data_IF_183830753924
#
_entry.id   IF_183830753924
#
_cell.length_a   1.000
_cell.length_b   1.000
_cell.length_c   1.000
_cell.angle_alpha   90.00
_cell.angle_beta   90.00
_cell.angle_gamma   90.00
#
_symmetry.space_group_name_H-M   'P 1'
#
loop_
_entity.id
_entity.type
_entity.pdbx_description
1 polymer ?
#
# COMPACT_ATOMS: atom_id res chain seq x y z
N UNK A 1 33.70 -13.99 -48.73
CA UNK A 1 34.09 -13.46 -47.52
C UNK A 1 33.33 -12.21 -46.82
N UNK A 2 32.54 -11.96 -47.47
CA UNK A 2 31.14 -11.15 -46.82
C UNK A 2 30.62 -11.27 -45.75
N UNK A 3 30.04 -12.51 -45.56
CA UNK A 3 28.92 -13.08 -44.37
C UNK A 3 29.26 -13.24 -43.58
N UNK A 4 30.45 -13.47 -43.13
CA UNK A 4 31.27 -13.52 -41.97
C UNK A 4 31.66 -12.05 -40.91
N UNK A 5 31.80 -11.66 -41.48
CA UNK A 5 31.54 -9.66 -41.53
C UNK A 5 30.54 -8.78 -40.63
N UNK A 6 29.54 -9.66 -41.10
CA UNK A 6 28.14 -9.53 -40.86
C UNK A 6 27.55 -9.99 -39.61
N UNK A 7 27.82 -11.35 -39.34
CA UNK A 7 27.43 -11.68 -38.73
C UNK A 7 28.65 -11.27 -37.15
N UNK A 8 29.70 -10.88 -37.61
CA UNK A 8 30.37 -10.60 -36.15
C UNK A 8 29.52 -8.90 -36.02
N UNK A 9 29.45 -8.41 -36.76
CA UNK A 9 28.58 -7.05 -36.58
C UNK A 9 27.66 -7.07 -35.83
N UNK A 10 26.79 -7.63 -36.20
CA UNK A 10 25.54 -8.01 -35.87
C UNK A 10 24.97 -8.26 -34.32
N UNK A 11 26.31 -9.51 -34.10
CA UNK A 11 26.42 -9.71 -32.44
C UNK A 11 27.07 -9.21 -31.34
N UNK A 12 27.92 -8.40 -32.06
CA UNK A 12 28.48 -7.06 -31.48
C UNK A 12 26.81 -6.36 -30.84
N UNK A 13 26.25 -5.49 -32.02
CA UNK A 13 25.07 -4.77 -31.76
C UNK A 13 24.22 -5.72 -31.03
N UNK A 14 24.03 -7.08 -30.93
CA UNK A 14 23.54 -7.98 -29.64
C UNK A 14 24.04 -7.62 -28.64
N UNK A 15 25.07 -7.82 -28.65
CA UNK A 15 25.56 -7.92 -27.36
C UNK A 15 25.35 -6.53 -26.37
N UNK A 16 25.65 -5.61 -27.21
CA UNK A 16 25.70 -3.86 -26.63
C UNK A 16 24.38 -3.42 -25.98
N UNK A 17 23.37 -4.06 -27.21
CA UNK A 17 21.70 -3.73 -26.76
C UNK A 17 21.64 -4.66 -25.28
N UNK A 18 22.11 -5.66 -25.10
CA UNK A 18 21.89 -6.75 -24.08
C UNK A 18 22.32 -6.03 -22.65
N UNK A 19 23.77 -5.63 -22.93
CA UNK A 19 24.43 -4.72 -21.88
C UNK A 19 23.89 -3.58 -21.44
N UNK A 20 23.53 -2.99 -22.25
CA UNK A 20 22.42 -1.71 -22.40
C UNK A 20 21.34 -2.37 -21.28
N UNK A 21 20.63 -2.65 -21.44
CA UNK A 21 19.15 -3.58 -21.17
C UNK A 21 19.48 -3.79 -19.97
N UNK A 22 20.52 -4.84 -19.64
CA UNK A 22 21.06 -5.24 -18.53
C UNK A 22 21.43 -3.83 -17.56
N UNK A 23 22.05 -3.34 -17.85
CA UNK A 23 22.76 -2.10 -16.96
C UNK A 23 21.88 -1.05 -16.55
N UNK A 24 20.45 -0.48 -17.43
CA UNK A 24 19.99 0.39 -16.98
C UNK A 24 18.10 -0.36 -16.84
N UNK A 25 18.34 -1.44 -17.08
CA UNK A 25 16.71 -1.87 -16.90
C UNK A 25 17.05 -3.28 -16.14
N UNK A 26 17.07 -4.30 -16.65
CA UNK A 26 17.20 -5.77 -15.62
C UNK A 26 18.12 -5.47 -14.39
N UNK A 27 19.40 -5.36 -14.19
CA UNK A 27 20.19 -4.76 -12.89
C UNK A 27 18.96 -4.19 -11.81
N UNK A 28 18.59 -3.09 -12.00
CA UNK A 28 17.38 -2.60 -11.40
C UNK A 28 16.44 -3.30 -10.50
N UNK A 29 15.94 -4.08 -11.72
CA UNK A 29 14.63 -4.43 -11.24
C UNK A 29 15.08 -6.18 -11.12
N UNK A 30 16.45 -6.80 -10.86
CA UNK A 30 16.76 -8.20 -10.72
C UNK A 30 16.88 -7.38 -9.00
N UNK A 31 17.88 -6.75 -8.74
CA UNK A 31 18.70 -6.77 -7.51
C UNK A 31 17.75 -5.82 -6.63
N UNK A 32 17.41 -4.50 -7.49
CA UNK A 32 16.20 -3.31 -6.18
C UNK A 32 15.53 -3.78 -6.29
N UNK A 33 14.39 -3.95 -7.18
CA UNK A 33 12.94 -4.23 -7.16
C UNK A 33 12.32 -5.38 -6.52
N UNK A 34 12.60 -6.53 -7.35
CA UNK A 34 12.94 -8.17 -7.18
C UNK A 34 13.80 -8.42 -5.76
N UNK A 35 14.83 -8.15 -5.69
CA UNK A 35 15.52 -8.13 -4.09
C UNK A 35 16.42 -9.43 -4.22
N UNK A 36 16.94 -9.83 -5.20
CA UNK A 36 18.21 -10.94 -5.53
C UNK A 36 18.83 -10.58 -5.14
N UNK A 37 19.31 -11.59 -3.87
CA UNK A 37 20.84 -11.06 -3.34
C UNK A 37 20.96 -10.31 -2.32
N UNK A 38 19.96 -9.41 -1.89
CA UNK A 38 19.27 -9.12 -0.81
C UNK A 38 19.80 -9.83 0.11
N UNK A 39 20.13 -8.89 1.26
CA UNK A 39 20.60 -9.82 2.76
C UNK A 39 19.59 -8.99 3.61
N UNK A 40 19.23 -9.91 4.63
CA UNK A 40 18.78 -10.11 5.54
C UNK A 40 18.82 -9.43 6.91
N UNK A 41 18.61 -8.86 7.57
CA UNK A 41 18.42 -8.75 9.29
C UNK A 41 17.30 -9.33 9.86
N UNK A 42 17.53 -10.20 11.00
CA UNK A 42 16.26 -10.67 11.35
C UNK A 42 16.16 -9.91 12.62
N UNK A 43 15.17 -10.12 13.51
CA UNK A 43 14.49 -10.22 14.44
C UNK A 43 15.58 -9.88 16.00
N UNK A 44 16.41 -10.88 15.84
CA UNK A 44 17.70 -11.03 17.08
C UNK A 44 18.81 -9.88 16.56
N UNK A 45 18.37 -9.04 15.39
CA UNK A 45 19.28 -8.07 15.32
C UNK A 45 18.71 -6.93 15.77
N UNK A 46 17.75 -6.83 16.52
CA UNK A 46 16.63 -5.32 16.80
C UNK A 46 16.73 -6.11 18.29
N UNK A 47 17.52 -5.96 19.10
CA UNK A 47 17.45 -6.70 20.50
C UNK A 47 15.99 -5.49 21.52
N UNK A 48 16.07 -4.54 20.99
CA UNK A 48 15.11 -3.62 21.48
C UNK A 48 13.36 -4.19 20.81
N UNK A 49 12.91 -4.82 20.57
CA UNK A 49 11.67 -5.03 19.66
C UNK A 49 11.15 -6.70 20.00
N UNK A 50 10.38 -6.61 20.81
CA UNK A 50 10.14 -8.06 21.03
C UNK A 50 8.29 -8.66 20.10
N UNK A 51 8.42 -9.50 18.95
CA UNK A 51 7.30 -9.96 18.16
C UNK A 51 6.04 -10.94 18.61
N UNK A 52 5.03 -10.38 18.22
CA UNK A 52 4.29 -12.26 18.58
C UNK A 52 3.40 -12.00 16.96
N UNK A 53 3.14 -13.20 16.79
CA UNK A 53 2.00 -13.36 15.29
C UNK A 53 0.78 -13.59 16.18
N UNK A 54 -0.68 -13.04 15.65
CA UNK A 54 -1.75 -12.87 15.86
C UNK A 54 -2.92 -14.02 14.97
N UNK A 55 -2.69 -15.20 14.90
CA UNK A 55 -2.84 -16.31 14.24
C UNK A 55 -4.04 -16.82 14.60
N UNK A 56 -4.86 -16.36 16.04
CA UNK A 56 -5.87 -17.13 16.55
C UNK A 56 -7.25 -16.25 16.10
N UNK A 57 -7.20 -15.08 16.10
CA UNK A 57 -7.86 -13.98 15.49
C UNK A 57 -9.03 -13.94 14.56
N UNK A 58 -8.95 -14.46 13.34
CA UNK A 58 -9.30 -14.90 12.18
C UNK A 58 -8.67 -13.16 11.28
N UNK A 59 -7.86 -12.59 11.82
CA UNK A 59 -7.39 -11.45 10.66
C UNK A 59 -6.02 -12.11 10.17
N UNK A 60 -6.56 -11.92 8.82
CA UNK A 60 -6.19 -12.57 7.61
C UNK A 60 -6.39 -11.40 6.58
N UNK A 61 -5.15 -11.50 5.36
CA UNK A 61 -5.45 -10.49 4.53
C UNK A 61 -5.45 -9.19 4.57
N UNK A 62 -5.34 -8.77 5.83
CA UNK A 62 -5.34 -7.07 6.39
C UNK A 62 -3.82 -6.42 5.86
N UNK A 63 -4.48 -6.09 4.37
CA UNK A 63 -3.84 -5.31 3.68
C UNK A 63 -3.27 -3.83 4.15
N UNK A 64 -4.07 -3.35 4.85
CA UNK A 64 -3.89 -1.57 5.08
C UNK A 64 -5.01 -1.79 6.47
N UNK A 65 -3.83 -0.80 7.46
CA UNK A 65 -4.07 -0.45 8.83
C UNK A 65 -4.59 1.44 9.15
N UNK A 66 -5.41 1.97 9.81
CA UNK A 66 -5.27 3.05 10.10
C UNK A 66 -5.46 2.97 12.08
N UNK A 67 -4.81 3.58 12.59
CA UNK A 67 -4.71 4.10 14.33
C UNK A 67 -5.49 5.09 13.95
N UNK A 68 -6.75 5.06 15.12
CA UNK A 68 -7.00 6.17 15.80
C UNK A 68 -6.23 6.67 17.28
N UNK A 69 -5.85 7.34 16.94
CA UNK A 69 -4.33 8.21 18.19
C UNK A 69 -5.13 8.40 18.71
N UNK A 70 -6.12 9.20 19.17
CA UNK A 70 -6.58 9.54 20.47
C UNK A 70 -7.47 8.45 21.15
N UNK A 71 -7.84 7.38 20.50
CA UNK A 71 -8.45 6.49 21.07
C UNK A 71 -7.98 5.20 21.23
N UNK A 72 -6.80 4.94 20.65
CA UNK A 72 -6.32 3.67 20.69
C UNK A 72 -6.45 2.86 19.63
N UNK A 73 -7.97 2.63 19.06
CA UNK A 73 -8.57 1.58 18.29
C UNK A 73 -7.75 1.63 16.79
N UNK A 74 -7.44 0.54 16.34
CA UNK A 74 -7.31 0.72 15.19
C UNK A 74 -7.94 -0.50 14.21
N UNK A 75 -7.96 0.34 13.09
CA UNK A 75 -8.90 -0.15 12.01
C UNK A 75 -7.89 -0.76 10.95
N UNK A 76 -8.37 -1.92 10.79
CA UNK A 76 -8.02 -2.72 9.56
C UNK A 76 -8.97 -2.75 8.25
N UNK A 77 -8.25 -3.34 7.33
CA UNK A 77 -8.95 -4.15 6.01
C UNK A 77 -8.71 -5.48 5.27
N UNK A 78 -9.41 -6.24 6.77
CA UNK A 78 -9.44 -7.56 6.18
C UNK A 78 -10.05 -8.44 5.38
N UNK A 79 -9.41 -9.50 4.75
CA UNK A 79 -10.18 -10.63 3.92
C UNK A 79 -10.12 -11.94 4.66
N UNK A 80 -9.97 -13.26 3.28
CA UNK A 80 -9.42 -14.40 3.80
C UNK A 80 -8.30 -14.68 2.63
N UNK A 81 -7.00 -14.98 3.53
CA UNK A 81 -5.78 -15.13 2.26
C UNK A 81 -6.22 -16.14 1.55
N UNK A 82 -6.73 -17.10 1.64
CA UNK A 82 -7.52 -18.07 0.68
C UNK A 82 -7.81 -17.54 -0.68
N UNK A 83 -8.83 -16.45 -0.40
CA UNK A 83 -9.67 -15.91 -1.50
C UNK A 83 -8.94 -15.21 -2.31
N UNK A 84 -8.20 -14.56 -1.74
CA UNK A 84 -7.13 -13.65 -2.53
C UNK A 84 -6.37 -13.62 -3.66
N UNK A 85 -6.35 -15.47 -3.55
CA UNK A 85 -5.30 -16.38 -4.33
C UNK A 85 -6.22 -15.92 -5.69
N UNK A 86 -7.65 -16.01 -5.74
CA UNK A 86 -8.78 -15.66 -6.76
C UNK A 86 -8.37 -14.39 -7.27
N UNK A 87 -8.94 -13.78 -6.13
CA UNK A 87 -9.55 -12.00 -6.13
C UNK A 87 -8.68 -11.38 -5.62
N UNK A 88 -7.57 -10.35 -6.17
CA UNK A 88 -7.15 -8.99 -5.81
C UNK A 88 -6.40 -8.40 -7.20
N UNK A 89 -7.20 -8.07 -7.37
CA UNK A 89 -6.49 -7.21 -8.58
C UNK A 89 -5.12 -6.23 -8.57
N UNK A 90 -4.94 -6.14 -7.17
CA UNK A 90 -3.67 -5.54 -7.03
C UNK A 90 -2.07 -5.80 -7.43
N UNK A 91 -2.37 -7.60 -7.62
CA UNK A 91 -1.25 -8.85 -7.75
C UNK A 91 -1.64 -9.31 -9.46
N UNK A 92 -2.65 -9.25 -10.01
CA UNK A 92 -3.38 -9.15 -11.17
C UNK A 92 -3.95 -10.55 -11.12
N UNK A 93 -4.51 -11.17 -9.65
CA UNK A 93 -5.45 -12.00 -9.46
C UNK A 93 -6.55 -12.08 -10.08
N UNK A 94 -7.48 -12.19 -11.14
CA UNK A 94 -8.91 -11.75 -11.43
C UNK A 94 -9.61 -12.81 -11.94
N UNK A 95 -10.00 -13.72 -10.63
CA UNK A 95 -10.87 -14.84 -10.57
C UNK A 95 -12.21 -14.21 -9.94
N UNK A 96 -13.21 -14.05 -10.45
CA UNK A 96 -14.05 -13.38 -9.66
C UNK A 96 -15.11 -14.10 -9.52
N UNK A 97 -15.20 -15.33 -9.77
CA UNK A 97 -15.81 -16.80 -8.85
C UNK A 97 -15.00 -17.14 -7.79
N UNK A 98 -14.15 -16.80 -7.50
CA UNK A 98 -13.04 -17.11 -6.29
C UNK A 98 -13.13 -16.05 -5.12
N UNK A 99 -14.07 -14.70 -5.17
CA UNK A 99 -13.66 -13.46 -4.79
C UNK A 99 -13.67 -13.85 -3.21
N UNK A 100 -13.58 -13.13 -2.11
CA UNK A 100 -14.01 -13.49 -0.97
C UNK A 100 -15.52 -12.55 -0.69
N UNK A 101 -15.84 -13.24 0.07
CA UNK A 101 -17.56 -12.90 0.71
C UNK A 101 -17.39 -12.29 2.29
N UNK A 102 -16.18 -12.63 2.53
CA UNK A 102 -16.29 -12.11 4.29
C UNK A 102 -15.26 -10.72 4.66
N UNK A 103 -14.79 -10.16 3.52
CA UNK A 103 -13.61 -9.23 3.65
C UNK A 103 -15.03 -7.93 4.42
N UNK A 104 -14.31 -7.82 5.09
CA UNK A 104 -14.63 -6.65 6.57
C UNK A 104 -13.57 -5.33 7.28
N UNK A 105 -14.26 -4.29 7.53
CA UNK A 105 -13.30 -3.72 8.69
C UNK A 105 -13.07 -4.80 10.29
N UNK A 106 -11.68 -4.64 10.19
CA UNK A 106 -11.83 -5.11 11.81
C UNK A 106 -11.44 -4.19 12.97
N UNK A 107 -11.69 -4.11 13.72
CA UNK A 107 -11.60 -2.68 14.79
C UNK A 107 -11.01 -3.30 15.96
N UNK A 108 -9.58 -3.21 16.60
CA UNK A 108 -9.02 -3.73 17.40
C UNK A 108 -8.77 -2.59 18.59
N UNK A 109 -9.14 -2.27 19.52
CA UNK A 109 -8.79 -1.49 20.94
C UNK A 109 -7.82 -1.99 21.67
N UNK A 110 -6.33 -1.07 21.16
CA UNK A 110 -5.11 -1.35 21.12
C UNK A 110 -4.45 -0.75 22.57
N UNK A 111 -5.05 -0.35 23.52
CA UNK A 111 -4.67 -0.06 24.75
C UNK A 111 -6.05 -0.55 25.89
N UNK A 112 -6.89 -0.84 25.75
CA UNK A 112 -7.80 -1.43 26.62
C UNK A 112 -7.10 -3.00 27.27
N UNK A 113 -8.12 -3.16 28.43
CA UNK A 113 -7.93 -4.14 28.82
C UNK A 113 -8.30 -5.20 28.42
N UNK A 114 -8.09 -6.55 29.19
CA UNK A 114 -8.08 -8.13 28.39
C UNK A 114 -7.67 -8.62 27.45
N UNK A 115 -8.04 -9.20 26.54
CA UNK A 115 -7.27 -9.89 25.37
C UNK A 115 -7.72 -9.59 24.60
N UNK A 116 -6.83 -9.42 23.24
CA UNK A 116 -7.35 -9.32 22.29
C UNK A 116 -8.19 -9.30 21.33
N UNK A 117 -9.03 -10.85 21.90
CA UNK A 117 -9.95 -11.53 21.16
C UNK A 117 -11.10 -10.52 22.06
N UNK A 118 -10.89 -10.61 23.41
CA UNK A 118 -12.84 -9.45 23.75
C UNK A 118 -12.34 -7.90 23.02
N UNK A 119 -11.44 -7.72 22.57
CA UNK A 119 -10.91 -6.10 22.66
C UNK A 119 -11.40 -6.10 20.71
N UNK A 120 -11.44 -7.26 19.88
CA UNK A 120 -11.44 -7.23 18.44
C UNK A 120 -12.70 -6.99 17.96
N UNK A 121 -13.39 -6.03 17.22
CA UNK A 121 -14.70 -6.07 16.92
C UNK A 121 -14.88 -6.10 15.35
N UNK A 122 -15.62 -6.82 14.90
CA UNK A 122 -15.98 -6.48 12.82
C UNK A 122 -17.28 -5.68 12.56
N UNK A 123 -16.97 -4.51 12.39
CA UNK A 123 -17.35 -3.80 11.55
C UNK A 123 -19.17 -4.55 10.62
N UNK A 124 -20.04 -4.35 11.13
CA UNK A 124 -21.36 -4.62 9.80
C UNK A 124 -21.42 -3.28 8.96
N UNK A 125 -21.93 -3.49 7.87
CA UNK A 125 -22.05 -2.46 6.90
C UNK A 125 -23.93 -1.87 6.95
N UNK A 126 -24.24 -0.85 7.22
CA UNK A 126 -25.73 -0.46 7.06
C UNK A 126 -25.62 0.22 6.17
N UNK A 127 -26.68 0.56 5.17
CA UNK A 127 -27.34 0.87 3.75
C UNK A 127 -26.42 0.52 2.75
N UNK A 128 -25.26 -0.34 2.87
CA UNK A 128 -24.92 -0.74 1.44
C UNK A 128 -25.23 -1.70 0.82
N UNK A 129 -25.73 -1.82 -0.40
CA UNK A 129 -26.12 -3.14 -1.23
C UNK A 129 -25.10 -3.94 -1.58
N UNK A 130 -23.88 -3.92 -1.21
CA UNK A 130 -23.05 -4.47 -1.81
C UNK A 130 -22.88 -4.61 -3.33
N UNK A 131 -22.28 -5.37 -3.56
CA UNK A 131 -21.68 -5.75 -5.01
C UNK A 131 -22.56 -7.05 -6.11
N UNK A 132 -23.26 -5.92 -6.67
CA UNK A 132 -24.68 -6.95 -7.92
C UNK A 132 -25.52 -7.35 -6.37
N UNK A 133 -26.19 -6.32 -5.36
CA UNK A 133 -26.77 -6.51 -4.55
C UNK A 133 -26.38 -7.51 -3.29
N UNK A 134 -25.49 -7.76 -3.22
CA UNK A 134 -25.25 -9.08 -2.35
C UNK A 134 -24.78 -8.89 -0.74
N UNK A 135 -24.59 -7.66 -0.78
CA UNK A 135 -24.11 -6.66 0.49
C UNK A 135 -22.66 -6.83 0.98
N UNK A 136 -21.64 -7.21 0.04
CA UNK A 136 -20.42 -7.85 0.29
C UNK A 136 -19.24 -6.55 -0.40
N UNK A 137 -18.48 -6.65 0.39
CA UNK A 137 -16.95 -5.69 0.20
C UNK A 137 -16.03 -6.75 -0.74
N UNK A 138 -15.25 -6.26 -1.63
CA UNK A 138 -13.47 -6.73 -1.40
C UNK A 138 -12.42 -5.95 -1.57
N UNK A 139 -11.85 -5.73 -0.03
CA UNK A 139 -11.20 -4.55 0.36
C UNK A 139 -9.75 -4.49 -0.39
N UNK A 140 -8.87 -3.27 -0.16
CA UNK A 140 -7.92 -2.81 0.33
C UNK A 140 -7.33 -1.91 0.86
N UNK A 141 -6.93 -0.86 0.18
CA UNK A 141 -6.66 0.27 0.92
C UNK A 141 -7.26 1.21 1.11
N UNK A 142 -7.37 2.21 2.03
CA UNK A 142 -7.86 2.64 3.27
C UNK A 142 -7.71 3.93 3.23
N UNK A 143 -8.55 4.95 3.82
CA UNK A 143 -7.91 5.77 5.13
C UNK A 143 -9.13 6.50 6.10
N UNK A 144 -9.12 7.24 7.29
CA UNK A 144 -10.10 7.95 7.54
C UNK A 144 -9.80 9.11 8.39
N UNK A 145 -10.32 9.92 7.73
CA UNK A 145 -10.75 11.39 8.56
C UNK A 145 -11.81 11.51 9.83
N UNK A 146 -11.11 11.64 11.05
CA UNK A 146 -12.03 11.90 12.25
C UNK A 146 -12.20 13.82 12.00
N UNK A 147 -13.63 13.40 11.57
CA UNK A 147 -13.98 14.95 12.75
C UNK A 147 -14.50 15.21 13.83
N UNK A 148 -13.34 16.00 14.49
CA UNK A 148 -12.96 16.27 15.88
C UNK A 148 -14.20 16.83 16.95
N UNK A 149 -15.24 17.77 15.59
CA UNK A 149 -16.44 18.59 16.25
C UNK A 149 -17.51 17.51 16.52
N UNK A 150 -17.28 16.80 15.80
CA UNK A 150 -18.54 15.55 16.23
C UNK A 150 -18.14 14.27 16.52
N UNK A 151 -17.29 14.03 16.41
CA UNK A 151 -16.57 12.49 16.63
C UNK A 151 -16.92 11.62 15.62
N UNK A 152 -17.25 12.12 14.56
CA UNK A 152 -17.51 10.75 12.93
C UNK A 152 -16.06 10.59 12.73
N UNK A 153 -15.98 9.31 12.43
CA UNK A 153 -14.74 9.00 11.47
C UNK A 153 -15.77 8.89 10.21
N UNK A 154 -14.99 9.56 9.23
CA UNK A 154 -15.60 9.35 7.93
C UNK A 154 -14.25 8.26 7.15
N UNK A 155 -14.91 7.34 6.62
CA UNK A 155 -13.94 5.96 6.28
C UNK A 155 -14.25 5.88 4.89
N UNK A 156 -12.85 5.93 4.00
CA UNK A 156 -12.84 6.14 2.22
C UNK A 156 -12.41 4.17 2.13
N UNK A 157 -12.72 3.62 1.94
CA UNK A 157 -12.33 2.06 1.54
C UNK A 157 -12.34 2.07 -0.31
N UNK A 158 -10.94 1.35 -0.79
CA UNK A 158 -11.12 0.70 -1.86
C UNK A 158 -12.20 -0.98 -1.45
N UNK A 159 -12.74 -0.57 -3.02
CA UNK A 159 -13.74 -1.91 -3.20
C UNK A 159 -13.28 -2.40 -4.34
N UNK A 160 -12.56 -3.05 -4.74
CA UNK A 160 -12.29 -3.77 -5.62
C UNK A 160 -13.29 -4.71 -6.09
N UNK A 161 -14.53 -3.99 -7.15
CA UNK A 161 -15.72 -5.07 -7.11
C UNK A 161 -15.10 -5.83 -8.66
N UNK A 162 -15.69 -7.03 -8.89
CA UNK A 162 -15.51 -7.88 -10.00
C UNK A 162 -16.58 -7.07 -11.06
N UNK A 163 -16.02 -6.88 -12.38
CA UNK A 163 -16.82 -6.31 -13.36
C UNK A 163 -18.31 -7.53 -13.50
N UNK A 164 -19.04 -6.23 -13.95
CA UNK A 164 -20.32 -7.37 -13.77
C UNK A 164 -21.25 -6.51 -15.85
N UNK A 165 -21.97 -7.30 -16.25
CA UNK A 165 -22.86 -6.75 -17.37
C UNK A 165 -23.64 -5.94 -16.48
N UNK A 166 -24.27 -4.79 -17.06
CA UNK A 166 -25.31 -3.82 -16.29
C UNK A 166 -26.38 -4.17 -16.63
N UNK A 167 -26.87 -5.09 -17.94
CA UNK A 167 -27.61 -5.55 -18.35
C UNK A 167 -28.40 -6.54 -17.97
N UNK A 168 -27.43 -7.64 -17.77
CA UNK A 168 -28.35 -8.92 -17.61
C UNK A 168 -27.67 -9.68 -15.55
N UNK A 169 -26.69 -8.61 -15.03
CA UNK A 169 -25.93 -8.51 -13.96
C UNK A 169 -24.87 -10.17 -13.44
N UNK A 170 -24.62 -10.40 -15.21
CA UNK A 170 -23.91 -11.78 -15.13
C UNK A 170 -22.35 -11.40 -15.03
N UNK A 171 -21.36 -11.55 -14.59
CA UNK A 171 -19.87 -11.75 -14.30
C UNK A 171 -19.42 -11.55 -15.58
N UNK A 172 -18.42 -10.64 -16.22
CA UNK A 172 -17.65 -10.58 -17.26
C UNK A 172 -16.16 -11.28 -16.87
N UNK A 173 -15.77 -11.38 -18.08
CA UNK A 173 -14.30 -11.89 -17.95
C UNK A 173 -13.13 -10.52 -17.72
N UNK A 174 -12.59 -10.84 -16.50
CA UNK A 174 -12.26 -9.76 -15.46
C UNK A 174 -10.54 -10.18 -15.76
N UNK A 175 -10.01 -10.55 -16.32
CA UNK A 175 -8.87 -10.94 -17.19
C UNK A 175 -8.94 -10.13 -18.61
N UNK A 176 -9.69 -9.56 -19.16
CA UNK A 176 -9.98 -8.81 -20.58
C UNK A 176 -9.79 -7.15 -20.36
N UNK A 177 -10.74 -7.07 -19.19
CA UNK A 177 -11.06 -5.96 -18.85
C UNK A 177 -10.98 -5.12 -17.36
N UNK A 178 -10.44 -5.92 -16.18
CA UNK A 178 -10.05 -5.62 -15.27
C UNK A 178 -11.34 -5.64 -14.52
N UNK A 179 -10.76 -5.07 -13.13
CA UNK A 179 -11.72 -5.14 -12.12
C UNK A 179 -12.22 -3.58 -11.79
N UNK A 180 -13.68 -3.69 -11.74
CA UNK A 180 -14.36 -2.22 -11.75
C UNK A 180 -14.29 -1.70 -10.16
N UNK A 181 -13.12 -1.23 -9.83
CA UNK A 181 -12.64 -0.69 -8.41
C UNK A 181 -13.48 0.83 -8.33
N UNK A 182 -13.98 0.93 -6.91
CA UNK A 182 -14.63 1.92 -6.50
C UNK A 182 -14.13 2.47 -5.09
N UNK A 183 -14.24 4.02 -4.89
CA UNK A 183 -13.95 4.04 -3.57
C UNK A 183 -15.56 4.22 -2.72
N UNK A 184 -16.22 3.56 -1.66
CA UNK A 184 -17.04 3.60 -0.91
C UNK A 184 -16.75 4.34 0.30
N UNK A 185 -17.68 5.31 0.65
CA UNK A 185 -17.51 6.16 1.98
C UNK A 185 -18.42 5.39 3.26
N UNK A 186 -18.24 5.49 4.00
CA UNK A 186 -18.82 5.26 5.32
C UNK A 186 -18.56 5.99 6.78
N UNK A 187 -19.46 6.38 7.30
CA UNK A 187 -19.75 6.71 8.43
C UNK A 187 -19.96 5.81 10.02
N UNK A 188 -18.68 6.25 10.40
CA UNK A 188 -18.97 5.17 11.40
C UNK A 188 -18.50 6.14 13.11
N UNK A 189 -18.56 5.82 14.49
CA UNK A 189 -18.08 6.44 15.38
C UNK A 189 -16.73 5.44 16.49
N UNK A 190 -15.78 6.00 16.93
CA UNK A 190 -14.76 5.28 17.35
C UNK A 190 -15.59 4.33 18.61
N UNK A 191 -15.17 3.50 18.84
CA UNK A 191 -15.79 1.94 19.95
C UNK A 191 -17.16 1.02 18.94
N UNK A 192 -17.31 1.99 18.00
CA UNK A 192 -18.78 1.12 17.53
C UNK A 192 -18.56 -0.15 16.73
N UNK A 193 -20.06 -0.71 16.22
CA UNK A 193 -19.58 -1.79 15.69
C UNK A 193 -20.04 -1.46 14.35
N UNK A 194 -20.53 -1.28 14.13
CA UNK A 194 -21.65 -0.37 12.21
C UNK A 194 -20.58 0.37 12.02
N UNK A 195 -21.07 0.41 10.41
CA UNK A 195 -20.65 1.73 9.86
C UNK A 195 -21.38 1.64 8.30
N UNK A 196 -22.06 3.53 9.03
CA UNK A 196 -23.44 3.42 7.43
C UNK A 196 -22.68 3.85 6.16
N UNK A 197 -22.84 3.31 5.14
CA UNK A 197 -22.73 4.02 3.59
C UNK A 197 -23.21 5.23 3.83
N UNK A 198 -22.13 6.03 3.29
CA UNK A 198 -23.02 7.42 2.34
C UNK A 198 -22.96 7.76 1.02
N UNK A 199 -21.98 6.84 0.20
CA UNK A 199 -21.96 6.86 -0.63
C UNK A 199 -20.53 5.82 -1.46
N UNK A 200 -20.63 5.57 -3.50
CA UNK A 200 -19.92 5.10 -3.51
C UNK A 200 -19.18 5.96 -4.81
N UNK A 201 -17.82 6.25 -4.76
CA UNK A 201 -17.19 7.02 -5.97
C UNK A 201 -16.84 6.18 -6.71
N UNK A 202 -17.67 6.26 -8.19
CA UNK A 202 -17.20 5.47 -9.73
C UNK A 202 -16.60 6.64 -10.88
N UNK A 203 -15.49 6.25 -10.90
CA UNK A 203 -15.14 7.78 -11.98
C UNK A 203 -13.82 6.85 -12.83
N UNK A 204 -13.68 7.66 -14.30
CA UNK A 204 -12.87 6.61 -15.23
C UNK A 204 -11.23 7.10 -14.53
N UNK A 205 -11.20 7.81 -14.00
CA UNK A 205 -9.85 7.95 -13.09
C UNK A 205 -9.04 7.10 -12.30
N UNK A 206 -10.52 6.88 -11.91
CA UNK A 206 -10.14 5.47 -10.83
C UNK A 206 -9.96 3.92 -11.38
N UNK A 207 -8.82 3.65 -12.19
CA UNK A 207 -8.34 2.84 -12.99
C UNK A 207 -8.28 1.73 -11.81
N UNK A 208 -7.28 1.54 -11.07
CA UNK A 208 -6.55 0.71 -10.17
C UNK A 208 -5.63 0.93 -9.05
N UNK A 209 -7.01 1.67 -8.09
CA UNK A 209 -6.57 1.96 -7.34
C UNK A 209 -5.77 1.28 -6.21
N UNK A 210 -5.01 2.09 -5.37
CA UNK A 210 -4.06 1.27 -4.49
C UNK A 210 -4.32 1.95 -2.96
N UNK A 211 -4.35 3.32 -2.80
CA UNK A 211 -4.68 3.40 -1.73
C UNK A 211 -5.08 5.11 -1.64
N UNK A 212 -5.87 5.32 -0.29
CA UNK A 212 -6.19 6.88 -0.93
C UNK A 212 -6.12 7.94 0.60
N UNK A 213 -5.61 9.11 0.28
CA UNK A 213 -5.91 10.15 1.29
C UNK A 213 -7.13 11.35 1.67
N UNK A 214 -7.55 11.65 2.25
CA UNK A 214 -8.28 12.65 2.61
C UNK A 214 -7.37 13.61 2.35
N UNK A 215 -7.98 15.02 1.88
CA UNK A 215 -7.28 16.13 1.76
C UNK A 215 -8.40 17.32 2.63
N UNK A 216 -9.09 17.21 2.03
CA UNK A 216 -10.18 17.84 2.79
C UNK A 216 -11.63 17.29 3.00
N UNK A 217 -12.65 17.64 3.93
CA UNK A 217 -13.95 17.16 3.97
C UNK A 217 -14.56 16.43 2.49
N UNK A 218 -14.00 16.87 1.95
CA UNK A 218 -14.83 16.72 0.38
C UNK A 218 -14.04 16.29 -0.80
N UNK A 219 -12.55 16.18 -0.68
CA UNK A 219 -11.44 15.85 -1.72
C UNK A 219 -10.92 14.88 -0.60
N UNK A 220 -10.06 14.33 -2.02
CA UNK A 220 -9.43 12.98 -1.53
C UNK A 220 -7.89 13.16 -2.46
N UNK A 221 -7.20 12.48 -2.56
CA UNK A 221 -6.19 11.85 -3.72
C UNK A 221 -5.91 10.93 -3.44
N UNK A 222 -5.87 9.75 -4.40
CA UNK A 222 -4.96 8.41 -4.43
C UNK A 222 -4.39 7.84 -5.23
N UNK A 223 -3.59 6.72 -5.59
CA UNK A 223 -2.66 6.15 -6.30
C UNK A 223 -3.38 5.42 -7.70
N UNK A 224 -3.16 5.30 -8.65
CA UNK A 224 -3.69 4.03 -9.45
C UNK A 224 -2.14 3.31 -9.88
N UNK A 225 -1.95 2.42 -9.30
CA UNK A 225 -0.31 2.30 -9.50
C UNK A 225 -0.26 1.40 -10.53
N UNK A 226 -1.44 0.90 -11.77
CA UNK A 226 -1.20 0.59 -13.50
C UNK A 226 -1.82 1.86 -14.28
N UNK A 227 -1.29 1.98 -15.18
CA UNK A 227 -2.08 2.71 -16.06
C UNK A 227 -3.60 1.98 -16.89
N UNK A 228 -3.41 0.71 -16.79
CA UNK A 228 -4.53 -0.63 -17.24
C UNK A 228 -4.89 -1.59 -16.68
N UNK A 229 -6.17 -1.66 -16.31
CA UNK A 229 -6.78 -2.47 -15.77
C UNK A 229 -6.72 -3.85 -16.06
N UNK A 230 -6.53 -4.22 -16.92
CA UNK A 230 -5.82 -5.97 -17.63
C UNK A 230 -4.71 -5.76 -18.80
N UNK A 231 -4.50 -6.87 -19.22
CA UNK A 231 -3.95 -7.14 -20.54
C UNK A 231 -2.47 -7.16 -20.56
N UNK A 232 -1.92 -6.73 -22.49
CA UNK A 232 -0.41 -6.61 -22.07
C UNK A 232 -0.01 -5.46 -21.38
N UNK A 233 -0.61 -4.03 -21.77
CA UNK A 233 -0.09 -3.20 -20.88
C UNK A 233 0.01 -3.03 -19.35
N UNK A 234 -1.11 -3.54 -18.97
CA UNK A 234 -0.69 -3.82 -17.07
C UNK A 234 0.49 -4.97 -17.01
N UNK A 235 0.80 -6.08 -17.93
CA UNK A 235 2.00 -6.77 -17.47
C UNK A 235 3.40 -5.87 -17.81
N UNK A 236 3.44 -5.12 -18.72
CA UNK A 236 4.40 -3.72 -18.91
C UNK A 236 4.72 -2.73 -17.85
N UNK A 237 3.52 -2.47 -17.21
CA UNK A 237 3.58 -1.12 -16.35
C UNK A 237 4.66 -1.25 -15.11
N UNK A 238 4.90 -2.11 -14.64
CA UNK A 238 5.73 -2.92 -13.53
C UNK A 238 7.19 -2.30 -14.24
N UNK A 239 7.92 -2.44 -15.81
CA UNK A 239 9.04 -1.69 -16.42
C UNK A 239 8.78 -0.66 -16.90
N UNK A 240 8.15 -0.45 -17.40
CA UNK A 240 8.19 0.66 -18.21
C UNK A 240 6.78 1.91 -17.64
N UNK A 241 6.82 2.48 -16.04
CA UNK A 241 5.73 2.73 -15.76
C UNK A 241 4.41 3.03 -16.08
N UNK A 242 3.68 3.92 -15.62
CA UNK A 242 2.24 3.54 -15.94
C UNK A 242 1.02 3.92 -14.87
N UNK A 243 1.45 4.34 -13.88
CA UNK A 243 0.96 4.35 -12.22
C UNK A 243 1.19 6.25 -12.30
N UNK A 244 0.08 6.70 -11.55
CA UNK A 244 -0.26 7.79 -11.11
C UNK A 244 -1.02 8.02 -10.47
N UNK A 245 -1.36 9.69 -9.43
CA UNK A 245 -1.77 9.67 -8.43
C UNK A 245 -2.63 10.85 -8.87
N UNK A 246 -3.85 10.59 -8.69
CA UNK A 246 -4.84 11.18 -8.99
C UNK A 246 -5.91 11.77 -7.93
N UNK A 247 -6.52 13.33 -8.05
CA UNK A 247 -7.10 14.16 -6.99
C UNK A 247 -8.77 14.22 -7.48
N UNK A 248 -9.71 13.84 -6.04
CA UNK A 248 -11.36 13.97 -6.47
C UNK A 248 -11.55 15.06 -5.87
N UNK A 249 -12.59 15.68 -6.40
CA UNK A 249 -13.97 16.65 -5.51
C UNK A 249 -15.04 16.03 -5.90
N UNK A 250 -15.67 15.23 -5.09
CA UNK A 250 -16.98 14.58 -5.12
C UNK A 250 -16.52 13.97 -6.27
N UNK A 251 -17.55 13.65 -7.11
CA UNK A 251 -17.38 12.92 -8.23
C UNK A 251 -16.58 13.32 -9.61
N UNK A 252 -16.02 13.96 -9.77
CA UNK A 252 -15.04 14.89 -10.26
C UNK A 252 -13.55 14.43 -10.08
N UNK A 253 -12.94 13.34 -10.83
CA UNK A 253 -11.66 13.24 -10.17
C UNK A 253 -11.04 13.46 -11.97
N UNK A 254 -9.36 14.26 -11.66
CA UNK A 254 -8.52 13.92 -12.47
C UNK A 254 -7.29 13.98 -12.42
N UNK A 255 -6.28 13.30 -12.77
CA UNK A 255 -4.66 13.20 -12.75
C UNK A 255 -4.38 14.41 -12.05
N UNK A 256 -3.28 13.99 -11.46
CA UNK A 256 -2.98 15.10 -10.36
C UNK A 256 -1.70 14.88 -10.50
N UNK A 257 -0.59 13.71 -10.40
CA UNK A 257 0.53 13.57 -10.66
C UNK A 257 1.08 14.80 -11.61
N UNK A 258 2.36 14.85 -12.01
CA UNK A 258 3.59 15.64 -12.71
C UNK A 258 3.28 14.57 -14.14
N UNK A 259 3.41 13.48 -14.18
CA UNK A 259 3.48 12.61 -15.18
C UNK A 259 2.48 11.37 -14.68
N UNK A 260 2.27 10.43 -15.45
CA UNK A 260 1.27 9.35 -15.26
C UNK A 260 2.80 7.75 -15.65
N UNK A 261 3.84 8.06 -14.91
CA UNK A 261 4.41 7.02 -15.69
C UNK A 261 5.36 6.73 -14.30
N UNK A 262 4.60 7.15 -13.40
CA UNK A 262 4.72 6.62 -11.65
C UNK A 262 5.18 4.73 -12.11
N UNK A 263 6.40 4.04 -10.89
CA UNK A 263 6.68 2.82 -11.10
C UNK A 263 5.96 2.60 -9.87
N UNK A 264 4.40 1.70 -10.19
CA UNK A 264 3.88 0.97 -9.59
C UNK A 264 3.73 2.17 -7.69
N UNK A 265 3.07 3.15 -7.99
CA UNK A 265 2.97 4.01 -6.83
C UNK A 265 2.05 3.46 -5.77
N UNK A 266 2.07 3.68 -4.33
CA UNK A 266 1.93 2.41 -3.59
C UNK A 266 0.85 3.20 -2.78
N UNK A 267 0.91 2.70 -1.38
CA UNK A 267 0.10 3.15 -0.16
C UNK A 267 0.30 4.76 0.21
N UNK A 268 -0.03 5.62 -0.77
CA UNK A 268 0.71 7.30 -0.15
C UNK A 268 -0.19 7.59 1.38
N UNK A 269 0.16 8.49 1.86
CA UNK A 269 -0.19 9.46 2.78
C UNK A 269 -0.22 10.71 2.88
N UNK A 270 -1.03 11.62 3.28
CA UNK A 270 -1.31 12.87 3.75
C UNK A 270 -0.63 13.04 4.92
N UNK A 271 0.97 13.69 5.17
CA UNK A 271 1.62 13.77 6.48
C UNK A 271 1.37 15.14 7.03
N UNK A 272 1.94 15.47 7.95
CA UNK A 272 2.03 16.94 8.52
C UNK A 272 2.42 17.90 7.46
N UNK A 273 1.79 19.25 7.64
CA UNK A 273 1.69 20.31 7.18
C UNK A 273 0.98 20.01 5.58
N UNK A 274 0.29 18.71 5.38
CA UNK A 274 -0.81 18.62 4.41
C UNK A 274 0.40 18.00 2.63
N UNK A 275 1.60 17.75 3.19
CA UNK A 275 2.36 16.88 2.36
C UNK A 275 1.95 15.79 1.82
N UNK A 276 1.89 15.43 0.70
CA UNK A 276 1.60 14.15 0.44
C UNK A 276 2.78 13.07 -0.33
N UNK A 277 3.10 11.89 0.74
CA UNK A 277 3.83 11.19 0.35
C UNK A 277 3.47 9.64 -0.63
N UNK A 278 4.51 9.59 -1.25
CA UNK A 278 3.87 8.61 -1.84
C UNK A 278 4.85 7.49 -2.54
N UNK A 279 5.18 6.90 -2.39
CA UNK A 279 5.94 5.20 -2.56
C UNK A 279 6.09 4.71 -3.39
N UNK A 280 7.05 4.36 -3.98
CA UNK A 280 6.98 3.57 -5.06
C UNK A 280 7.55 2.48 -5.37
N UNK A 281 6.83 1.00 -5.38
CA UNK A 281 7.29 -0.21 -5.38
C UNK A 281 8.38 -0.74 -5.97
N UNK A 282 8.38 -0.63 -7.36
CA UNK A 282 9.29 -0.63 -8.27
C UNK A 282 10.69 -0.15 -7.39
N UNK A 283 10.89 1.45 -7.44
CA UNK A 283 12.15 2.51 -7.46
C UNK A 283 12.73 1.88 -6.40
N UNK A 284 11.88 1.95 -5.15
CA UNK A 284 12.06 1.79 -3.68
C UNK A 284 12.32 3.23 -3.24
N UNK A 285 11.18 4.12 -3.25
CA UNK A 285 11.56 5.47 -3.17
C UNK A 285 10.11 5.96 -2.55
N UNK A 286 10.37 7.16 -1.89
CA UNK A 286 9.28 7.99 -1.25
C UNK A 286 9.63 9.09 -1.82
N UNK A 287 8.33 9.84 -2.98
CA UNK A 287 8.25 11.18 -3.39
C UNK A 287 7.28 12.24 -2.83
N UNK A 288 7.73 12.87 -2.55
CA UNK A 288 7.36 14.16 -1.82
C UNK A 288 6.92 14.88 -2.43
N UNK A 289 5.63 15.50 -2.28
CA UNK A 289 4.57 16.51 -2.88
C UNK A 289 4.11 17.42 -1.96
N UNK A 290 3.77 18.42 -2.66
CA UNK A 290 3.24 19.57 -2.29
C UNK A 290 1.70 19.87 -3.20
N UNK A 291 0.49 19.74 -2.68
CA UNK A 291 -0.74 19.93 -3.45
C UNK A 291 -1.17 21.50 -3.86
N UNK A 292 -0.68 21.98 -5.12
CA UNK A 292 -1.15 23.03 -5.85
C UNK A 292 -2.41 23.65 -5.49
N UNK A 293 -2.51 25.12 -5.79
CA UNK A 293 -3.83 25.64 -5.78
C UNK A 293 -4.53 25.25 -6.93
N UNK A 294 -4.25 24.60 -8.24
CA UNK A 294 -4.77 23.98 -8.96
C UNK A 294 -5.04 22.36 -9.24
N UNK A 295 -4.89 21.76 -7.47
CA UNK A 295 -5.31 20.72 -7.37
C UNK A 295 -4.25 19.77 -8.38
N UNK A 296 -2.79 20.22 -8.34
CA UNK A 296 -1.89 19.13 -9.15
C UNK A 296 -1.13 19.30 -7.91
N UNK A 297 -0.12 18.05 -7.98
CA UNK A 297 0.99 17.35 -7.17
C UNK A 297 2.35 18.26 -7.82
N UNK A 298 2.88 19.06 -7.06
CA UNK A 298 4.10 19.07 -7.63
C UNK A 298 5.21 18.94 -6.19
N UNK A 299 6.19 17.89 -7.40
CA UNK A 299 7.44 17.44 -6.47
C UNK A 299 8.17 18.19 -5.68
N UNK A 300 8.74 17.87 -4.50
CA UNK A 300 9.51 18.86 -3.69
C UNK A 300 10.73 18.38 -3.27
N UNK A 301 10.36 16.85 -2.73
CA UNK A 301 11.93 16.00 -2.83
C UNK A 301 11.74 14.58 -3.10
N UNK A 302 12.85 13.62 -3.11
CA UNK A 302 12.12 12.47 -3.06
C UNK A 302 13.34 11.71 -2.07
N UNK A 303 12.84 10.76 -1.56
CA UNK A 303 13.51 9.69 -0.50
C UNK A 303 13.97 8.37 -1.04
N UNK A 304 14.96 8.24 -1.37
CA UNK A 304 15.35 7.01 -2.18
C UNK A 304 16.27 5.93 -0.72
N UNK A 305 15.44 4.69 -0.31
CA UNK A 305 15.33 3.95 0.46
C UNK A 305 15.64 2.30 -0.01
N UNK A 306 15.84 2.06 -0.78
CA UNK A 306 16.56 1.32 -2.16
C UNK A 306 15.63 0.18 -2.00
N UNK A 307 14.79 0.11 -1.12
CA UNK A 307 13.74 -1.13 -0.55
C UNK A 307 12.46 -1.01 -1.38
N UNK A 308 11.83 -1.59 -1.64
CA UNK A 308 10.41 -1.49 -2.28
C UNK A 308 9.41 -1.24 -1.69
N UNK A 309 8.73 -0.31 -1.25
CA UNK A 309 8.04 -0.10 -0.54
C UNK A 309 6.41 -0.29 -1.06
N UNK A 310 5.65 -0.67 -0.08
CA UNK A 310 4.34 -1.09 -0.35
C UNK A 310 3.34 -0.02 0.34
N UNK A 311 2.54 0.22 1.15
CA UNK A 311 1.93 0.81 2.47
C UNK A 311 2.87 2.34 3.25
N UNK A 312 2.78 3.47 3.42
CA UNK A 312 2.69 3.98 4.50
C UNK A 312 2.26 4.15 5.53
N UNK A 313 2.52 4.57 6.52
CA UNK A 313 1.07 5.40 7.47
C UNK A 313 2.16 6.64 8.50
N UNK A 314 1.82 7.27 9.31
CA UNK A 314 1.84 8.37 9.85
C UNK A 314 1.49 8.31 11.28
N UNK A 315 2.63 9.00 11.76
CA UNK A 315 2.33 8.52 13.78
C UNK A 315 1.83 9.47 14.30
N UNK A 316 1.97 10.16 15.45
CA UNK A 316 1.73 10.96 16.12
C UNK A 316 2.67 12.18 15.89
N UNK A 317 3.71 12.09 16.03
CA UNK A 317 5.22 12.66 16.03
C UNK A 317 5.11 12.90 14.82
N UNK A 318 4.65 12.51 13.73
CA UNK A 318 4.79 13.33 12.04
C UNK A 318 5.58 12.01 11.17
N UNK A 319 6.26 11.15 12.08
CA UNK A 319 7.39 10.10 11.57
C UNK A 319 6.59 8.97 10.49
N UNK A 320 6.83 9.14 9.47
CA UNK A 320 6.34 8.08 8.53
C UNK A 320 6.74 6.78 8.76
N UNK A 321 6.09 5.83 8.69
CA UNK A 321 6.12 4.24 8.97
C UNK A 321 6.15 3.48 7.71
N UNK A 322 6.73 2.87 7.22
CA UNK A 322 6.95 2.37 5.48
C UNK A 322 6.96 0.52 5.82
N UNK A 323 6.21 0.20 5.70
CA UNK A 323 6.07 -1.30 5.16
C UNK A 323 7.10 -1.47 3.88
N UNK A 324 7.85 -2.28 3.93
CA UNK A 324 9.00 -2.49 2.72
C UNK A 324 9.23 -4.03 2.69
N UNK A 325 9.30 -4.39 1.15
CA UNK A 325 9.25 -5.81 0.79
C UNK A 325 10.79 -5.91 0.59
N UNK A 326 11.51 -6.63 1.18
CA UNK A 326 13.00 -6.68 0.72
C UNK A 326 13.49 -7.60 -0.27
N UNK A 327 12.90 -8.99 -0.15
CA UNK A 327 12.69 -9.73 -0.93
C UNK A 327 11.93 -10.05 -2.11
N UNK A 328 10.97 -9.01 -3.01
CA UNK A 328 9.52 -9.52 -3.18
C UNK A 328 9.50 -10.49 -4.35
N UNK A 329 10.70 -11.06 -5.31
CA UNK A 329 10.71 -12.13 -5.85
C UNK A 329 9.60 -13.94 -4.90
N UNK A 330 9.93 -13.66 -3.61
CA UNK A 330 9.24 -14.12 -2.54
C UNK A 330 8.23 -13.71 -2.36
N UNK A 331 8.04 -12.83 -2.40
CA UNK A 331 6.68 -12.00 -1.76
C UNK A 331 6.02 -12.57 -3.26
N UNK A 332 6.38 -12.38 -4.16
CA UNK A 332 5.25 -13.42 -5.14
C UNK A 332 5.15 -14.97 -5.42
N UNK A 333 5.86 -15.52 -4.19
CA UNK A 333 5.55 -16.98 -4.29
C UNK A 333 4.58 -16.71 -3.16
N UNK A 334 4.69 -16.17 -2.16
CA UNK A 334 3.04 -15.96 -1.11
C UNK A 334 1.71 -15.32 -1.49
N UNK A 335 2.36 -14.62 -2.74
CA UNK A 335 0.70 -14.31 -3.43
C UNK A 335 0.02 -15.47 -3.73
N UNK A 336 0.97 -16.44 -4.18
CA UNK A 336 -0.01 -17.59 -5.02
C UNK A 336 -0.11 -18.71 -3.56
N UNK A 337 0.68 -19.01 -2.68
CA UNK A 337 0.51 -20.02 -1.72
C UNK A 337 0.72 -19.23 -0.73
N UNK A 338 -0.09 -17.91 0.03
CA UNK A 338 0.03 -18.14 1.48
C UNK A 338 0.19 -18.36 2.68
N UNK A 339 0.06 -19.73 2.50
CA UNK A 339 0.02 -20.73 3.41
C UNK A 339 1.05 -21.85 3.98
N UNK A 340 1.94 -21.42 2.03
CA UNK A 340 3.09 -22.90 2.24
C UNK A 340 4.40 -21.82 2.04
N UNK A 341 4.27 -20.35 2.15
CA UNK A 341 5.25 -19.56 1.94
C UNK A 341 5.62 -18.33 2.63
N UNK A 342 6.71 -17.90 2.85
CA UNK A 342 6.93 -17.36 3.70
C UNK A 342 7.65 -15.93 2.89
N UNK A 343 7.12 -14.63 3.15
CA UNK A 343 7.54 -13.90 2.63
C UNK A 343 8.39 -12.83 3.35
N UNK A 344 9.86 -12.26 3.17
CA UNK A 344 10.65 -11.52 4.13
C UNK A 344 10.10 -9.82 4.20
N UNK A 345 9.79 -9.24 5.48
CA UNK A 345 9.11 -7.72 5.88
C UNK A 345 10.33 -7.36 6.45
N UNK A 346 10.61 -5.77 6.20
CA UNK A 346 11.15 -4.79 6.48
C UNK A 346 10.13 -3.43 7.15
N UNK A 347 10.18 -2.65 8.19
CA UNK A 347 9.56 -2.01 8.66
C UNK A 347 10.53 -0.56 8.74
N UNK A 348 10.25 0.26 8.06
CA UNK A 348 11.42 1.46 7.87
C UNK A 348 10.64 3.01 8.48
N UNK A 349 11.24 3.40 9.48
CA UNK A 349 11.27 4.79 10.02
C UNK A 349 11.32 5.68 8.77
N UNK A 350 10.98 6.95 8.65
CA UNK A 350 11.45 7.89 7.58
C UNK A 350 10.87 9.46 8.82
N UNK A 351 11.95 10.00 9.07
CA UNK A 351 11.99 11.20 9.32
C UNK A 351 12.21 12.45 8.93
N UNK A 352 11.37 13.78 9.22
CA UNK A 352 12.04 15.27 8.17
C UNK A 352 12.45 15.46 8.67
N UNK A 353 14.44 15.95 8.77
CA UNK A 353 15.12 16.99 9.65
C UNK A 353 15.04 17.98 9.67
N UNK A 354 14.46 18.83 10.38
CA UNK A 354 14.58 20.40 10.66
C UNK A 354 15.96 21.40 10.88
N UNK A 355 16.79 22.12 10.04
CA UNK A 355 17.75 22.55 10.05
C UNK A 355 18.21 23.33 11.60
N UNK A 356 16.96 23.58 12.15
CA UNK A 356 17.29 24.63 13.20
C UNK A 356 17.29 23.27 14.96
N UNK A 357 17.60 22.08 14.72
CA UNK A 357 18.50 21.74 15.63
C UNK A 357 19.93 21.60 15.22
N UNK A 358 20.66 22.59 16.15
CA UNK A 358 22.23 22.61 16.05
C UNK A 358 22.87 21.46 16.73
N UNK A 359 24.04 20.79 16.31
CA UNK A 359 25.03 19.96 16.66
C UNK A 359 25.24 18.92 15.07
N UNK A 360 26.21 18.36 14.76
CA UNK A 360 27.08 17.31 14.75
C UNK A 360 26.53 16.16 14.02
N UNK A 361 26.52 16.12 12.74
CA UNK A 361 27.65 15.37 12.28
C UNK A 361 27.45 14.90 10.38
N UNK A 362 28.35 14.70 9.71
CA UNK A 362 28.14 14.96 7.89
C UNK A 362 27.43 14.35 7.42
N UNK A 363 26.16 14.46 7.36
CA UNK A 363 24.83 14.42 6.20
C UNK A 363 24.63 15.15 5.22
N UNK A 364 25.44 14.30 4.03
CA UNK A 364 25.72 14.66 2.72
C UNK A 364 23.93 14.78 2.03
N UNK A 365 23.33 16.00 2.25
CA UNK A 365 21.87 16.47 1.85
C UNK A 365 22.97 16.88 0.21
N UNK A 366 22.13 16.38 -0.11
CA UNK A 366 22.03 16.76 -2.02
C UNK A 366 20.47 17.69 -2.16
N UNK A 367 19.57 18.15 -1.42
CA UNK A 367 18.73 18.27 -2.07
C UNK A 367 18.75 20.38 -2.07
N UNK A 368 17.84 20.59 -3.06
CA UNK A 368 18.01 22.06 -4.08
C UNK A 368 16.16 22.68 -2.89
N UNK A 369 15.92 22.10 -2.82
CA UNK A 369 14.52 22.39 -1.43
C UNK A 369 14.77 22.61 0.07
N UNK A 370 15.55 22.45 0.36
CA UNK A 370 15.51 22.88 2.14
C UNK A 370 15.22 21.46 3.04
N UNK A 371 14.73 20.53 2.77
CA UNK A 371 14.35 19.60 3.10
C UNK A 371 15.21 18.09 3.39
N UNK A 372 15.11 17.81 4.55
CA UNK A 372 16.19 16.71 4.90
C UNK A 372 15.45 15.56 5.21
N UNK A 373 15.41 14.24 5.30
CA UNK A 373 14.70 13.10 5.66
C UNK A 373 15.90 12.38 5.91
N UNK A 374 15.69 12.29 7.06
CA UNK A 374 16.34 10.38 7.46
C UNK A 374 15.52 9.59 7.44
N UNK A 375 16.42 7.66 7.07
CA UNK A 375 15.72 7.12 7.38
C UNK A 375 16.58 5.94 7.99
N UNK A 376 15.65 4.55 8.32
CA UNK A 376 16.44 3.47 9.17
C UNK A 376 15.44 2.50 9.35
N UNK A 377 15.93 1.30 9.31
CA UNK A 377 14.93 0.31 9.59
C UNK A 377 14.65 0.17 11.51
N UNK A 378 13.46 -0.28 11.41
CA UNK A 378 12.71 -0.30 12.82
C UNK A 378 13.40 -1.99 13.18
N UNK A 379 12.48 -2.94 12.06
CA UNK A 379 12.39 -4.04 12.10
C UNK A 379 12.74 -4.49 11.12
N UNK A 380 13.41 -5.91 10.64
CA UNK A 380 13.43 -6.68 9.92
C UNK A 380 13.19 -8.13 9.90
N UNK A 381 12.55 -9.04 9.10
CA UNK A 381 12.58 -10.44 9.55
C UNK A 381 12.43 -11.32 7.94
N UNK A 382 12.78 -12.61 8.13
CA UNK A 382 12.69 -13.39 6.55
C UNK A 382 11.23 -14.07 6.35
N UNK A 383 10.04 -13.56 7.17
CA UNK A 383 8.67 -13.95 7.20
C UNK A 383 8.11 -14.85 8.30
N UNK A 384 9.19 -15.37 8.99
CA UNK A 384 8.97 -16.42 10.10
C UNK A 384 8.06 -15.50 10.88
N UNK A 385 8.36 -14.30 11.49
CA UNK A 385 7.36 -13.70 12.27
C UNK A 385 6.40 -12.41 11.98
N UNK A 386 7.54 -11.52 10.70
CA UNK A 386 6.46 -10.41 9.96
C UNK A 386 5.79 -11.33 9.10
N UNK A 387 4.57 -10.61 8.75
CA UNK A 387 3.76 -11.10 7.77
C UNK A 387 3.76 -10.58 6.57
N UNK A 388 4.66 -10.83 5.59
CA UNK A 388 5.21 -10.56 4.66
C UNK A 388 4.20 -8.85 4.47
N UNK A 389 5.12 -8.00 5.55
CA UNK A 389 3.79 -6.70 5.53
C UNK A 389 3.83 -5.66 4.41
N UNK A 390 2.89 -5.39 4.48
CA UNK A 390 2.14 -4.34 3.42
C UNK A 390 1.94 -3.10 4.27
N UNK A 391 1.46 -3.10 5.14
CA UNK A 391 1.32 -2.44 6.18
C UNK A 391 1.74 -2.29 7.50
N UNK A 392 2.85 -1.34 8.09
CA UNK A 392 3.03 -0.82 9.36
C UNK A 392 2.15 0.46 10.03
N UNK A 393 1.92 0.33 10.97
CA UNK A 393 1.26 1.57 11.96
C UNK A 393 1.76 1.52 13.65
N UNK A 394 2.25 2.39 13.70
CA UNK A 394 3.05 3.14 14.91
C UNK A 394 1.78 3.88 16.00
N UNK A 395 1.95 2.74 16.97
CA UNK A 395 1.43 3.82 18.64
C UNK A 395 2.38 4.31 19.08
N UNK A 396 2.04 5.38 18.96
CA UNK A 396 3.34 6.19 19.90
C UNK A 396 3.13 6.20 21.48
N UNK A 397 2.20 6.05 21.35
CA UNK A 397 1.43 5.70 23.16
C UNK A 397 2.00 4.96 23.92
N UNK A 398 1.82 3.51 23.40
CA UNK A 398 2.16 2.42 24.01
C UNK A 398 3.72 2.03 23.69
N UNK A 399 4.24 2.40 22.61
CA UNK A 399 5.42 1.63 21.66
C UNK A 399 5.44 0.90 20.77
N UNK A 400 4.05 0.63 20.28
CA UNK A 400 3.78 -0.95 19.41
C UNK A 400 3.39 0.03 18.47
N UNK A 401 4.14 -1.49 17.39
CA UNK A 401 3.66 -1.61 15.96
C UNK A 401 3.28 -2.61 15.25
N UNK A 402 1.86 -2.34 14.44
CA UNK A 402 0.73 -3.45 13.95
C UNK A 402 1.43 -3.31 12.33
N UNK A 403 1.42 -4.69 11.96
CA UNK A 403 1.83 -5.17 10.71
C UNK A 403 0.70 -5.98 10.18
N UNK A 404 0.04 -5.79 8.98
CA UNK A 404 -0.62 -6.92 8.17
C UNK A 404 0.11 -7.16 6.63
N UNK A 405 -0.30 -7.78 6.23
CA UNK A 405 -0.02 -8.19 4.90
C UNK A 405 -1.45 -8.33 4.30
N UNK A 406 -1.50 -8.07 2.40
CA UNK A 406 -2.03 -8.57 1.76
C UNK A 406 -3.27 -10.02 1.48
N UNK A 407 -2.12 -10.71 2.09
CA UNK A 407 -2.10 -12.05 1.94
C UNK A 407 -1.80 -13.25 2.84
N UNK A 408 -1.60 -12.23 4.17
CA UNK A 408 -0.67 -13.09 5.36
C UNK A 408 -2.19 -13.72 6.17
N UNK A 409 -1.86 -15.02 6.88
CA UNK A 409 -3.52 -15.61 7.13
C UNK A 409 -2.91 -15.11 9.10
N UNK A 410 -2.24 -14.05 9.01
CA UNK A 410 -1.90 -13.37 10.14
C UNK A 410 -1.49 -11.95 10.53
N UNK A 411 -1.79 -11.01 11.07
CA UNK A 411 -1.10 -9.84 11.56
C UNK A 411 -0.24 -10.23 12.60
N UNK A 412 1.09 -9.45 12.59
CA UNK A 412 2.28 -9.17 13.61
C UNK A 412 2.33 -7.62 14.97
N UNK A 413 2.16 -8.16 15.86
CA UNK A 413 2.04 -6.89 16.78
C UNK A 413 3.74 -7.16 17.35
N UNK A 414 4.32 -5.95 17.60
CA UNK A 414 5.71 -5.39 18.17
C UNK A 414 5.73 -4.48 18.79
N UNK A 415 6.48 -5.06 20.31
CA UNK A 415 6.74 -4.03 21.30
C UNK A 415 8.05 -3.33 21.23
N UNK A 416 8.36 -1.78 21.63
CA UNK A 416 9.47 -1.82 22.24
C UNK A 416 9.70 -2.11 23.48
N UNK A 417 10.96 -2.68 23.97
CA UNK A 417 11.12 -2.92 25.15
C UNK A 417 12.14 -1.70 26.05
#
# INVERSE_FOLDING_TARGET
>A
MTSGRLISRASIVGIVFIAILYQFVLKSLIFGALGYGRKLQFLKDFPNIQCEKIENLGLEGCEDMWLHDKTGFLYMACSSSQSRVDWLPAVGHLNATGRGLTDRMAVLDTRGPGSLASRLKWLSTENFSGINGDGTLNLHGFDIRADEQTGILHVLLINHRPPFDPMTGKPLDASKIGANSTFEQFQTKAGTNTMRHVRTYANDVIKTPNRVAWVTEDTFVFTNYLSAKAGLRSKLDPLIGGGNVAYCHHDRCKNASPSINMAMPNGLVRGPEGVIYVPSTINGSVSVYTLTADHNLRVIHTIKTGIPIDNLSVDRNGDIIAAAIPQAYKWIETSKAPFDKIAPSTVLRIRRISKNRGNSEESKSSSSSGLDYEFGKIMEDDGSTLPGSTVAVHDVETGRYFMGGAMSPYITICESR
#
